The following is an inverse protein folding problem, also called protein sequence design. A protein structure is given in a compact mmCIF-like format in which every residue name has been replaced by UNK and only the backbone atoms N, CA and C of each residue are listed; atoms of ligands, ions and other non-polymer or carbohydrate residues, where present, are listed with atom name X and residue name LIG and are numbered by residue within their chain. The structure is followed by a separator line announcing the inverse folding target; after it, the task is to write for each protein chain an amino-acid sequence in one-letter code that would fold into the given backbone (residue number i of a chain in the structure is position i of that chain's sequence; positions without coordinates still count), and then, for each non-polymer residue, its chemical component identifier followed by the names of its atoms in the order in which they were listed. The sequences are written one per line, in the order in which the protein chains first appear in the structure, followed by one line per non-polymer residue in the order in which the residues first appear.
data_IF_123804867340
#
_entry.id   IF_123804867340
#
_cell.length_a   1.000
_cell.length_b   1.000
_cell.length_c   1.000
_cell.angle_alpha   90.00
_cell.angle_beta   90.00
_cell.angle_gamma   90.00
#
_symmetry.space_group_name_H-M   'P 1'
#
loop_
_entity.id
_entity.type
_entity.pdbx_description
1 polymer ?
#
# COMPACT_ATOMS: atom_id res chain seq x y z
N UNK A 1 -8.43 -5.29 4.11
CA UNK A 1 -7.27 -6.74 4.15
C UNK A 1 -6.90 -7.39 2.72
N UNK A 2 -5.95 -7.41 2.06
CA UNK A 2 -5.45 -7.79 0.83
C UNK A 2 -4.97 -9.59 1.14
N UNK A 3 -5.34 -10.54 0.44
CA UNK A 3 -4.93 -11.94 0.08
C UNK A 3 -4.41 -11.64 -1.39
N UNK A 4 -3.34 -12.58 -1.28
CA UNK A 4 -2.90 -13.17 -2.67
C UNK A 4 -3.35 -14.67 -3.04
N UNK A 5 -4.20 -14.46 -4.39
CA UNK A 5 -4.58 -15.47 -4.74
C UNK A 5 -4.12 -15.64 -6.17
N UNK A 6 -4.35 -16.95 -7.30
CA UNK A 6 -3.67 -17.26 -8.32
C UNK A 6 -5.30 -17.26 -9.11
N UNK A 7 -5.59 -16.89 -10.08
CA UNK A 7 -6.43 -17.05 -11.19
C UNK A 7 -7.03 -18.43 -11.48
N UNK A 8 -7.62 -19.21 -11.75
CA UNK A 8 -8.25 -20.64 -12.06
C UNK A 8 -7.68 -20.90 -13.25
N UNK A 9 -8.39 -19.77 -14.15
CA UNK A 9 -7.97 -19.52 -15.57
C UNK A 9 -6.90 -19.08 -16.08
N UNK A 10 -6.03 -18.00 -16.02
CA UNK A 10 -5.29 -17.77 -16.46
C UNK A 10 -3.36 -17.74 -16.14
N UNK A 11 -3.78 -18.40 -14.38
CA UNK A 11 -2.79 -18.61 -13.27
C UNK A 11 -1.98 -17.35 -13.10
N UNK A 12 -2.64 -15.77 -13.49
CA UNK A 12 -2.08 -14.54 -12.99
C UNK A 12 -2.45 -14.63 -11.59
N UNK A 13 -1.60 -13.47 -11.00
CA UNK A 13 -1.97 -13.21 -9.45
C UNK A 13 -2.94 -12.41 -9.52
N UNK A 14 -4.04 -12.53 -8.35
CA UNK A 14 -5.14 -12.06 -7.94
C UNK A 14 -4.71 -11.04 -6.49
N UNK A 15 -5.12 -9.98 -5.96
CA UNK A 15 -5.57 -9.49 -4.77
C UNK A 15 -7.26 -9.64 -4.15
N UNK A 16 -7.67 -10.34 -3.09
CA UNK A 16 -8.89 -10.27 -2.67
C UNK A 16 -9.17 -8.91 -1.72
N UNK A 17 -9.98 -8.10 -1.59
CA UNK A 17 -9.75 -7.35 -0.49
C UNK A 17 -10.61 -7.90 0.30
N UNK A 18 -10.44 -8.59 1.47
CA UNK A 18 -10.89 -8.81 2.98
C UNK A 18 -11.53 -7.65 3.76
N UNK A 19 -12.70 -7.92 4.02
CA UNK A 19 -13.38 -7.37 5.57
C UNK A 19 -13.63 -8.92 6.51
N UNK A 20 -13.05 -8.67 7.75
CA UNK A 20 -12.63 -9.56 9.12
C UNK A 20 -13.46 -9.15 10.20
N UNK A 21 -14.67 -9.97 9.95
CA UNK A 21 -15.46 -9.81 11.08
C UNK A 21 -14.75 -10.63 12.68
N UNK A 22 -14.43 -10.17 13.02
CA UNK A 22 -13.65 -10.95 14.92
C UNK A 22 -14.63 -10.16 15.56
N UNK A 23 -14.58 -11.59 16.76
CA UNK A 23 -14.95 -11.08 18.17
C UNK A 23 -13.92 -11.72 19.13
N UNK A 24 -13.72 -10.53 19.54
CA UNK A 24 -12.25 -11.07 20.74
C UNK A 24 -13.47 -11.08 22.72
N UNK A 25 -13.31 -12.03 22.54
CA UNK A 25 -13.43 -12.25 24.17
C UNK A 25 -12.08 -12.67 25.02
N UNK A 26 -12.46 -11.52 26.42
CA UNK A 26 -11.16 -11.08 26.97
C UNK A 26 -11.75 -11.74 28.32
N UNK A 27 -10.98 -12.53 28.92
CA UNK A 27 -11.63 -13.20 30.56
C UNK A 27 -10.37 -12.84 31.19
N UNK A 28 -10.11 -12.91 32.48
CA UNK A 28 -9.11 -12.64 33.41
C UNK A 28 -7.74 -13.41 32.99
N UNK A 29 -7.98 -14.49 32.32
CA UNK A 29 -7.12 -15.47 32.17
C UNK A 29 -6.61 -15.60 30.91
N UNK A 30 -7.39 -15.50 29.44
CA UNK A 30 -6.91 -15.32 28.39
C UNK A 30 -8.16 -14.64 27.36
N UNK A 31 -7.47 -14.65 26.30
CA UNK A 31 -7.81 -13.81 25.11
C UNK A 31 -8.46 -15.09 24.03
N UNK A 32 -9.87 -15.57 23.72
CA UNK A 32 -9.63 -15.96 22.70
C UNK A 32 -9.99 -14.46 21.53
N UNK A 33 -9.24 -15.18 20.40
CA UNK A 33 -10.32 -14.52 19.14
C UNK A 33 -11.27 -15.41 18.10
N UNK A 34 -12.15 -15.10 18.48
CA UNK A 34 -13.05 -15.72 17.03
C UNK A 34 -13.29 -14.79 15.74
N UNK A 35 -13.21 -15.93 14.55
CA UNK A 35 -13.54 -15.35 13.21
C UNK A 35 -14.57 -15.95 12.61
N UNK A 36 -15.65 -14.55 12.92
CA UNK A 36 -17.57 -15.00 12.57
C UNK A 36 -17.40 -15.01 11.07
N UNK A 37 -16.94 -14.34 10.22
CA UNK A 37 -17.41 -13.65 8.97
C UNK A 37 -16.22 -13.26 8.33
N UNK A 38 -15.77 -13.46 7.50
CA UNK A 38 -14.75 -13.20 6.26
C UNK A 38 -15.63 -13.09 4.91
N UNK A 39 -15.60 -11.78 4.76
CA UNK A 39 -16.44 -11.10 3.42
C UNK A 39 -15.20 -10.68 2.24
N UNK A 40 -15.37 -11.14 0.91
CA UNK A 40 -14.87 -10.60 -0.07
C UNK A 40 -15.36 -9.43 -0.62
N UNK A 41 -14.53 -8.40 -0.92
CA UNK A 41 -16.07 -6.90 -1.08
C UNK A 41 -14.99 -6.78 -2.58
N UNK A 42 -13.60 -6.77 -2.99
CA UNK A 42 -13.28 -6.28 -4.15
C UNK A 42 -11.68 -7.06 -4.34
N UNK A 43 -12.06 -7.66 -6.00
CA UNK A 43 -10.49 -8.01 -6.20
C UNK A 43 -10.43 -7.32 -7.31
N UNK A 44 -9.07 -7.31 -7.35
CA UNK A 44 -8.24 -6.26 -8.21
C UNK A 44 -6.46 -6.78 -8.41
N UNK A 45 -5.97 -6.51 -9.96
CA UNK A 45 -5.15 -7.20 -9.85
C UNK A 45 -3.33 -6.84 -9.22
N UNK A 46 -2.40 -7.02 -9.46
CA UNK A 46 -1.31 -6.39 -8.76
C UNK A 46 -1.02 -4.80 -8.88
N UNK A 47 -1.02 -4.65 -10.18
CA UNK A 47 -0.95 -3.25 -10.50
C UNK A 47 -1.91 -2.45 -10.40
N UNK A 48 -3.43 -2.78 -9.95
CA UNK A 48 -4.35 -2.04 -9.86
C UNK A 48 -4.17 -1.54 -8.03
N UNK A 49 -3.93 -2.80 -7.16
CA UNK A 49 -3.43 -2.70 -6.07
C UNK A 49 -2.21 -1.77 -6.01
N UNK A 50 -1.14 -1.46 -6.62
CA UNK A 50 -0.04 -0.23 -6.81
C UNK A 50 -0.29 0.57 -6.69
N UNK A 51 -1.26 0.85 -8.24
CA UNK A 51 -2.01 1.70 -8.44
C UNK A 51 -2.56 2.65 -7.10
N UNK A 52 -3.52 1.81 -6.37
CA UNK A 52 -4.35 2.42 -5.25
C UNK A 52 -3.58 2.86 -4.22
N UNK A 53 -2.41 1.94 -4.12
CA UNK A 53 -1.22 2.34 -3.17
C UNK A 53 -0.66 3.41 -3.36
N UNK A 54 -0.12 3.74 -4.25
CA UNK A 54 0.61 5.08 -5.04
C UNK A 54 -0.58 6.80 -4.27
N UNK A 55 -1.75 6.31 -5.34
CA UNK A 55 -2.84 7.46 -5.25
C UNK A 55 -3.07 7.81 -3.54
N UNK A 56 -3.12 7.19 -2.13
CA UNK A 56 -2.79 7.33 -1.38
C UNK A 56 -1.74 7.88 -0.55
N UNK A 57 -0.32 7.31 -1.30
CA UNK A 57 0.67 8.56 -0.98
C UNK A 57 0.57 9.65 -2.27
N UNK A 58 -0.07 9.87 -2.91
CA UNK A 58 -0.23 10.94 -3.60
C UNK A 58 -0.56 12.30 -2.92
N UNK A 59 -1.30 11.39 -1.44
CA UNK A 59 -2.26 13.32 -0.94
C UNK A 59 -1.00 13.43 0.19
N UNK A 60 0.23 12.94 0.32
CA UNK A 60 1.49 13.27 1.16
C UNK A 60 2.22 13.86 0.25
N UNK A 61 2.13 14.09 -1.41
CA UNK A 61 3.10 14.41 -1.90
C UNK A 61 2.76 15.89 -2.66
N UNK A 62 3.61 16.74 -2.68
CA UNK A 62 3.41 17.86 -3.15
C UNK A 62 4.67 18.47 -3.84
N UNK A 63 4.77 19.54 -4.93
CA UNK A 63 5.36 19.82 -5.76
C UNK A 63 6.93 20.70 -4.91
N UNK A 64 7.60 20.10 -5.89
CA UNK A 64 9.15 20.28 -4.55
C UNK A 64 9.21 19.56 -3.28
N UNK A 65 8.81 18.76 -3.06
CA UNK A 65 8.74 17.28 -1.94
C UNK A 65 10.58 17.09 -1.96
N UNK A 66 10.94 16.64 -1.03
CA UNK A 66 12.18 16.28 -1.13
C UNK A 66 12.13 14.72 -1.22
N UNK A 67 13.18 14.21 -2.06
CA UNK A 67 13.34 12.69 -1.19
C UNK A 67 13.46 12.13 -0.33
N UNK A 68 13.87 12.57 0.29
CA UNK A 68 14.45 12.43 1.69
C UNK A 68 12.92 12.18 2.70
N UNK A 69 12.04 13.85 2.73
CA UNK A 69 11.18 13.99 2.70
C UNK A 69 9.75 12.94 2.62
N UNK A 70 10.07 12.84 1.44
CA UNK A 70 8.92 11.48 0.91
C UNK A 70 9.35 9.93 1.41
N UNK A 71 10.78 9.60 1.51
CA UNK A 71 11.11 8.74 2.18
C UNK A 71 11.02 8.22 3.71
N UNK A 72 10.97 9.84 4.60
CA UNK A 72 10.72 9.77 5.72
C UNK A 72 9.18 9.49 6.52
N UNK A 73 8.38 10.14 5.50
CA UNK A 73 6.69 9.56 5.29
C UNK A 73 6.40 8.13 5.15
N UNK A 74 7.02 7.77 4.16
CA UNK A 74 7.07 6.43 3.71
C UNK A 74 7.16 5.39 4.94
N UNK A 75 8.11 5.69 5.82
CA UNK A 75 8.82 5.43 6.69
C UNK A 75 7.91 5.40 8.29
N UNK A 76 7.43 6.65 8.40
CA UNK A 76 6.78 6.91 9.66
C UNK A 76 5.22 6.90 9.44
N UNK A 77 4.74 7.36 8.16
CA UNK A 77 3.10 6.95 8.32
C UNK A 77 2.79 5.87 7.52
N UNK A 78 3.74 5.12 6.68
CA UNK A 78 3.07 4.04 6.00
C UNK A 78 3.59 2.58 6.42
N UNK A 79 4.94 2.66 7.81
CA UNK A 79 5.70 1.53 7.64
C UNK A 79 6.70 1.00 6.78
N UNK A 80 7.23 1.65 5.84
CA UNK A 80 7.72 1.22 4.87
C UNK A 80 9.01 0.59 5.20
N UNK A 81 9.94 0.03 5.01
CA UNK A 81 11.18 -1.00 5.12
C UNK A 81 12.08 0.40 4.32
N UNK A 82 13.18 0.78 4.75
CA UNK A 82 14.16 1.54 3.86
C UNK A 82 14.87 1.31 2.87
N UNK A 83 14.86 -0.56 2.72
CA UNK A 83 15.53 -0.82 1.37
C UNK A 83 14.20 -0.36 0.21
N UNK A 84 12.90 -0.26 0.38
CA UNK A 84 11.75 -0.26 -0.15
C UNK A 84 11.59 1.45 -0.43
N UNK A 85 12.09 2.03 0.35
CA UNK A 85 11.53 3.22 -0.33
C UNK A 85 12.02 3.84 -1.67
N UNK A 86 13.34 3.26 -1.83
CA UNK A 86 13.35 3.90 -3.37
C UNK A 86 12.66 3.35 -4.25
N UNK A 87 12.42 2.04 -4.45
CA UNK A 87 11.96 1.64 -6.00
C UNK A 87 10.23 1.75 -5.63
N UNK A 88 9.85 2.57 -4.34
CA UNK A 88 8.45 2.75 -4.41
C UNK A 88 8.60 4.53 -4.85
N UNK A 89 9.62 5.23 -4.85
CA UNK A 89 10.09 6.57 -5.19
C UNK A 89 9.74 6.44 -6.45
N UNK A 90 10.32 5.67 -7.01
CA UNK A 90 10.87 5.86 -8.28
C UNK A 90 9.33 5.39 -9.44
N UNK A 91 8.71 4.43 -8.45
CA UNK A 91 7.12 4.01 -9.12
C UNK A 91 6.24 5.90 -9.08
N UNK A 92 6.29 5.89 -8.12
CA UNK A 92 5.61 7.59 -8.26
C UNK A 92 5.85 7.95 -8.88
N UNK A 93 6.96 8.09 -9.10
CA UNK A 93 7.54 9.42 -10.24
C UNK A 93 6.55 8.83 -11.68
N UNK A 94 6.64 7.60 -12.18
CA UNK A 94 5.89 7.46 -12.92
C UNK A 94 4.84 7.54 -13.49
N UNK A 95 3.87 7.03 -12.20
CA UNK A 95 2.69 6.61 -12.03
C UNK A 95 2.01 8.20 -11.81
N UNK A 96 2.54 9.13 -11.08
CA UNK A 96 2.03 10.89 -10.90
C UNK A 96 2.93 11.33 -12.14
N UNK A 97 3.37 11.41 -12.94
CA UNK A 97 4.20 12.07 -14.08
C UNK A 97 5.01 13.33 -13.52
N UNK A 98 6.22 12.79 -12.72
CA UNK A 98 6.94 13.90 -12.03
C UNK A 98 8.33 13.35 -12.80
N UNK A 99 9.44 14.46 -12.03
CA UNK A 99 10.38 15.08 -12.52
C UNK A 99 11.58 15.43 -11.62
N UNK A 100 12.26 15.18 -11.25
CA UNK A 100 13.64 15.23 -10.43
C UNK A 100 14.53 15.83 -10.87
N UNK A 101 14.95 17.11 -11.50
CA UNK A 101 15.71 17.71 -12.13
C UNK A 101 16.83 18.07 -11.17
N UNK A 102 17.50 18.15 -10.02
CA UNK A 102 18.20 18.22 -8.92
C UNK A 102 18.73 16.96 -8.33
N UNK A 103 17.99 15.91 -8.64
CA UNK A 103 18.41 14.24 -7.90
C UNK A 103 17.51 14.63 -6.38
N UNK A 104 16.99 15.84 -6.06
CA UNK A 104 16.48 15.71 -4.69
C UNK A 104 15.23 16.20 -4.54
N UNK A 105 14.49 16.69 -5.54
CA UNK A 105 13.29 17.11 -5.27
C UNK A 105 12.27 16.78 -6.85
N UNK A 106 11.02 16.27 -6.15
CA UNK A 106 10.08 16.06 -6.90
C UNK A 106 9.18 17.05 -7.02
N UNK A 107 9.17 17.43 -8.57
CA UNK A 107 7.94 18.29 -9.50
C UNK A 107 7.11 17.33 -10.27
N UNK A 108 5.75 17.85 -10.25
CA UNK A 108 4.54 17.65 -10.90
C UNK A 108 4.98 18.53 -12.81
N UNK A 109 4.84 17.39 -13.17
CA UNK A 109 5.07 17.90 -14.99
C UNK A 109 3.95 19.00 -15.09
#
# INVERSE_FOLDING_TARGET
MYIKTNCPICGESLFHDLRIYEKQTITADSSEREIRRIDVLETCTPEELARSALHVLADHVYNGISTNELCKILREKFGVLEQYCCDLIQQLKIEMDMYCPDRQHLYYV
#
